data_IF_766576597578
#
_entry.id   IF_766576597578
#
_cell.length_a   1.000
_cell.length_b   1.000
_cell.length_c   1.000
_cell.angle_alpha   90.00
_cell.angle_beta   90.00
_cell.angle_gamma   90.00
#
_symmetry.space_group_name_H-M   'P 1'
#
loop_
_entity.id
_entity.type
_entity.pdbx_description
1 polymer ?
#
# COMPACT_ATOMS: atom_id res chain seq x y z
N UNK A 1 14.58 -16.77 -22.87
CA UNK A 1 14.61 -15.31 -22.46
C UNK A 1 13.82 -15.82 -20.81
N UNK A 2 13.11 -17.13 -20.77
CA UNK A 2 12.52 -17.43 -19.92
C UNK A 2 13.50 -17.98 -18.62
N UNK A 3 14.05 -18.82 -18.60
CA UNK A 3 15.07 -19.30 -17.65
C UNK A 3 15.95 -17.74 -17.00
N UNK A 4 16.19 -16.84 -18.27
CA UNK A 4 17.20 -15.93 -17.60
C UNK A 4 16.27 -15.48 -16.63
N UNK A 5 14.92 -14.30 -17.14
CA UNK A 5 14.31 -14.01 -16.13
C UNK A 5 13.63 -14.44 -15.02
N UNK A 6 13.41 -15.76 -14.70
CA UNK A 6 14.10 -16.80 -13.52
C UNK A 6 14.54 -16.56 -12.67
N UNK A 7 16.02 -16.65 -13.07
CA UNK A 7 17.44 -16.48 -12.25
C UNK A 7 17.42 -15.12 -12.07
N UNK A 8 17.42 -14.13 -12.74
CA UNK A 8 16.86 -12.19 -12.17
C UNK A 8 15.77 -12.18 -10.98
N UNK A 9 14.73 -13.25 -11.53
CA UNK A 9 13.48 -12.41 -10.14
C UNK A 9 14.27 -13.39 -9.18
N UNK A 10 14.51 -14.66 -9.22
CA UNK A 10 15.46 -15.06 -8.07
C UNK A 10 16.50 -14.12 -7.46
N UNK A 11 17.38 -13.78 -8.01
CA UNK A 11 18.25 -13.01 -7.72
C UNK A 11 17.66 -11.73 -6.89
N UNK A 12 16.45 -10.97 -7.65
CA UNK A 12 16.14 -9.95 -6.73
C UNK A 12 15.45 -10.28 -5.74
N UNK A 13 15.11 -11.26 -5.16
CA UNK A 13 14.18 -11.52 -4.15
C UNK A 13 15.13 -11.86 -2.97
N UNK A 14 16.57 -13.10 -3.04
CA UNK A 14 17.13 -13.49 -2.39
C UNK A 14 18.27 -12.23 -2.12
N UNK A 15 19.25 -11.57 -3.14
CA UNK A 15 20.41 -10.53 -3.10
C UNK A 15 20.06 -9.60 -2.79
N UNK A 16 18.47 -8.90 -3.49
CA UNK A 16 18.40 -7.31 -3.41
C UNK A 16 17.27 -6.82 -2.64
N UNK A 17 16.82 -8.14 -1.63
CA UNK A 17 15.34 -7.78 -0.76
C UNK A 17 14.45 -7.58 -1.41
N UNK A 18 14.18 -7.34 -2.91
CA UNK A 18 13.16 -6.99 -3.71
C UNK A 18 11.66 -7.74 -2.67
N UNK A 19 10.20 -6.56 -2.53
CA UNK A 19 9.47 -7.46 -2.12
C UNK A 19 8.35 -8.74 -3.52
N UNK A 20 7.82 -9.39 -2.92
CA UNK A 20 7.28 -10.10 -3.47
C UNK A 20 6.10 -9.71 -4.41
N UNK A 21 5.53 -8.67 -3.74
CA UNK A 21 5.18 -7.67 -5.31
C UNK A 21 5.47 -6.93 -6.13
N UNK A 22 7.17 -6.95 -5.96
CA UNK A 22 7.72 -6.53 -6.75
C UNK A 22 8.04 -7.69 -8.00
N UNK A 23 8.79 -8.52 -7.46
CA UNK A 23 9.26 -9.43 -8.18
C UNK A 23 7.79 -10.46 -9.15
N UNK A 24 6.81 -10.34 -8.36
CA UNK A 24 5.62 -10.63 -9.15
C UNK A 24 5.41 -9.51 -10.37
N UNK A 25 5.19 -8.27 -9.95
CA UNK A 25 5.00 -7.26 -11.06
C UNK A 25 6.47 -7.43 -12.13
N UNK A 26 7.17 -7.58 -11.72
CA UNK A 26 8.58 -7.34 -13.14
C UNK A 26 8.39 -8.66 -13.75
N UNK A 27 8.11 -10.32 -13.14
CA UNK A 27 7.70 -11.24 -13.53
C UNK A 27 6.63 -10.96 -15.17
N UNK A 28 5.48 -10.17 -14.60
CA UNK A 28 4.25 -10.08 -15.41
C UNK A 28 5.06 -9.08 -16.78
N UNK A 29 5.89 -8.08 -16.66
CA UNK A 29 6.39 -7.05 -17.48
C UNK A 29 7.40 -7.55 -17.99
N UNK A 30 8.48 -8.76 -17.61
CA UNK A 30 9.22 -9.56 -18.28
C UNK A 30 8.98 -10.23 -19.54
N UNK A 31 7.50 -11.61 -18.67
CA UNK A 31 6.60 -12.02 -20.01
C UNK A 31 6.08 -11.42 -21.42
N UNK A 32 5.55 -10.07 -21.15
CA UNK A 32 4.88 -9.18 -21.61
C UNK A 32 5.94 -9.03 -22.61
N UNK A 33 7.16 -8.44 -22.32
CA UNK A 33 8.02 -8.02 -23.26
C UNK A 33 8.82 -9.13 -23.45
N UNK A 34 8.80 -10.27 -23.59
CA UNK A 34 9.56 -11.24 -24.31
C UNK A 34 8.06 -12.08 -25.08
N UNK A 35 6.80 -12.24 -24.95
CA UNK A 35 6.08 -11.68 -26.17
C UNK A 35 6.12 -11.14 -26.98
N UNK A 36 6.33 -9.73 -27.07
CA UNK A 36 6.72 -8.93 -27.87
C UNK A 36 7.71 -8.91 -29.04
N UNK A 37 9.30 -9.21 -28.14
CA UNK A 37 10.17 -9.92 -28.91
C UNK A 37 10.02 -10.85 -29.72
N UNK A 38 9.27 -11.97 -29.70
CA UNK A 38 9.21 -12.90 -29.98
C UNK A 38 10.40 -14.13 -29.89
N UNK A 39 10.77 -14.29 -31.08
CA UNK A 39 12.03 -15.11 -31.53
C UNK A 39 13.30 -14.44 -31.34
N UNK A 40 13.32 -12.51 -31.11
CA UNK A 40 14.80 -12.41 -30.80
C UNK A 40 15.57 -13.01 -29.45
N UNK A 41 16.97 -13.22 -30.30
CA UNK A 41 17.81 -13.55 -28.71
C UNK A 41 18.27 -12.19 -28.10
N UNK A 42 18.22 -12.85 -26.65
CA UNK A 42 19.36 -11.69 -25.89
C UNK A 42 20.07 -10.92 -26.62
N UNK A 43 20.92 -11.53 -26.76
CA UNK A 43 22.54 -10.72 -27.49
C UNK A 43 22.05 -9.87 -28.96
N UNK A 44 20.69 -9.84 -29.28
CA UNK A 44 20.37 -9.38 -31.07
C UNK A 44 19.39 -8.19 -30.34
N UNK A 45 19.16 -7.96 -29.28
CA UNK A 45 18.43 -6.78 -28.93
C UNK A 45 19.41 -5.58 -28.75
N UNK A 46 18.35 -4.57 -29.19
CA UNK A 46 19.07 -3.39 -30.17
C UNK A 46 18.25 -2.06 -28.67
N UNK A 47 18.82 -0.93 -28.70
CA UNK A 47 18.13 0.36 -28.40
C UNK A 47 16.54 0.41 -28.74
N UNK A 48 16.68 0.05 -30.26
CA UNK A 48 15.30 0.42 -30.92
C UNK A 48 14.58 -0.58 -31.10
N UNK A 49 14.77 -1.99 -30.30
CA UNK A 49 13.73 -3.08 -30.06
C UNK A 49 12.77 -2.41 -28.33
N UNK A 50 13.96 -1.65 -27.72
CA UNK A 50 13.02 -1.47 -26.33
C UNK A 50 12.03 -0.28 -26.87
N UNK A 51 12.64 0.62 -27.51
CA UNK A 51 12.01 2.06 -28.05
C UNK A 51 10.37 1.59 -28.40
N UNK A 52 10.71 0.74 -29.92
CA UNK A 52 9.82 -0.20 -30.42
C UNK A 52 8.94 -0.79 -29.34
N UNK A 53 8.91 -1.42 -28.07
CA UNK A 53 8.16 -1.99 -26.93
C UNK A 53 7.66 -0.54 -26.41
N UNK A 54 8.23 0.28 -26.28
CA UNK A 54 7.49 1.62 -25.59
C UNK A 54 6.73 2.15 -26.23
N UNK A 55 6.86 1.98 -27.64
CA UNK A 55 5.76 2.68 -28.54
C UNK A 55 4.07 1.41 -28.85
N UNK A 56 4.78 0.39 -28.43
CA UNK A 56 3.34 -0.66 -29.00
C UNK A 56 2.92 -1.08 -27.22
N UNK A 57 3.70 -0.41 -26.16
CA UNK A 57 2.93 -0.21 -24.79
C UNK A 57 1.95 0.94 -25.35
N UNK A 58 2.39 2.45 -25.91
CA UNK A 58 1.82 3.45 -26.07
C UNK A 58 0.23 3.17 -26.83
N UNK A 59 0.63 2.66 -28.04
CA UNK A 59 -0.75 1.99 -28.36
C UNK A 59 -2.25 1.17 -28.17
N UNK A 60 -1.32 0.68 -27.25
CA UNK A 60 -2.25 -0.41 -26.18
C UNK A 60 -2.35 0.98 -24.51
N UNK A 61 -2.40 1.71 -24.71
CA UNK A 61 -3.15 2.89 -23.76
C UNK A 61 -2.43 2.67 -22.58
N UNK A 62 -1.41 1.89 -22.66
CA UNK A 62 -0.81 1.85 -20.93
C UNK A 62 -0.12 3.10 -20.28
N UNK A 63 -0.51 3.29 -19.15
CA UNK A 63 -0.49 4.23 -18.42
C UNK A 63 1.19 4.85 -18.37
N UNK A 64 1.24 6.43 -18.11
CA UNK A 64 3.10 6.62 -18.23
C UNK A 64 3.46 6.24 -17.09
N UNK A 65 2.34 5.74 -15.97
CA UNK A 65 3.44 5.02 -14.79
C UNK A 65 3.65 3.84 -14.75
N UNK A 66 2.97 3.06 -15.83
CA UNK A 66 2.88 1.52 -16.12
C UNK A 66 4.24 1.55 -16.93
N UNK A 67 4.19 2.22 -17.70
CA UNK A 67 5.43 1.90 -19.19
C UNK A 67 6.23 2.86 -17.90
N UNK A 68 7.02 3.67 -16.68
CA UNK A 68 7.46 3.69 -16.54
C UNK A 68 8.21 2.49 -15.44
N UNK A 69 7.38 2.03 -14.89
CA UNK A 69 7.58 0.51 -14.36
C UNK A 69 8.23 -0.15 -15.10
N UNK A 70 7.16 -0.38 -16.21
CA UNK A 70 7.88 -1.43 -17.00
C UNK A 70 9.16 -0.96 -17.65
N UNK A 71 9.90 0.20 -17.67
CA UNK A 71 11.12 0.40 -18.74
C UNK A 71 11.93 0.04 -17.72
N UNK A 72 11.70 0.67 -16.65
CA UNK A 72 12.54 0.33 -14.64
C UNK A 72 13.15 -1.28 -14.49
N UNK A 73 11.67 -1.93 -15.02
CA UNK A 73 12.26 -4.04 -14.95
C UNK A 73 13.03 -3.59 -15.71
N UNK A 74 13.34 -3.63 -16.89
CA UNK A 74 14.06 -3.80 -18.07
C UNK A 74 15.39 -3.53 -17.91
N UNK A 75 15.48 -2.39 -17.56
CA UNK A 75 16.63 -1.27 -16.95
C UNK A 75 17.25 -2.31 -15.95
N UNK A 76 16.99 -2.67 -14.94
CA UNK A 76 16.81 -4.05 -13.96
C UNK A 76 17.45 -4.62 -14.33
N UNK A 77 16.75 -5.64 -15.35
CA UNK A 77 16.73 -7.28 -15.97
C UNK A 77 18.07 -7.11 -17.07
N UNK A 78 18.55 -6.23 -17.83
CA UNK A 78 19.71 -6.10 -18.79
C UNK A 78 20.98 -5.74 -18.11
N UNK A 79 20.74 -4.75 -16.92
CA UNK A 79 21.96 -4.62 -16.20
C UNK A 79 22.24 -5.56 -15.29
N UNK A 80 21.25 -6.58 -14.79
CA UNK A 80 21.87 -8.18 -14.32
C UNK A 80 22.33 -9.06 -15.49
N UNK A 81 21.71 -8.92 -16.66
CA UNK A 81 22.34 -9.45 -17.75
C UNK A 81 23.88 -9.45 -17.85
N UNK A 82 24.04 -7.73 -17.95
CA UNK A 82 25.62 -7.41 -18.41
C UNK A 82 26.55 -7.73 -17.05
N UNK A 83 25.65 -7.89 -15.87
CA UNK A 83 26.73 -8.58 -14.81
C UNK A 83 26.98 -10.04 -14.70
N UNK A 84 26.56 -10.77 -15.47
CA UNK A 84 26.18 -12.11 -15.60
C UNK A 84 26.56 -12.67 -16.80
N UNK A 85 27.72 -11.37 -17.50
CA UNK A 85 28.39 -11.49 -19.23
C UNK A 85 27.46 -12.24 -20.03
N UNK A 86 26.13 -12.19 -20.46
CA UNK A 86 25.37 -12.25 -20.81
C UNK A 86 25.07 -11.55 -22.08
N UNK A 87 25.32 -10.07 -21.72
CA UNK A 87 25.16 -8.96 -22.35
C UNK A 87 26.73 -7.97 -22.29
N UNK A 88 27.11 -7.74 -23.31
CA UNK A 88 27.91 -6.77 -23.37
C UNK A 88 27.60 -4.99 -22.94
N UNK A 89 26.78 -4.63 -23.00
CA UNK A 89 25.94 -3.50 -22.44
C UNK A 89 24.36 -3.39 -22.45
N UNK A 90 23.88 -2.72 -21.73
CA UNK A 90 22.54 -2.82 -21.45
C UNK A 90 21.81 -1.49 -22.24
N UNK A 91 20.62 -2.46 -23.49
CA UNK A 91 19.91 -1.66 -24.28
C UNK A 91 19.19 -0.76 -24.22
N UNK A 92 18.89 -0.49 -22.55
CA UNK A 92 17.69 0.39 -22.22
C UNK A 92 18.28 1.71 -21.42
N UNK A 93 19.58 1.64 -21.10
CA UNK A 93 20.52 2.55 -20.59
C UNK A 93 19.77 3.78 -20.81
N UNK A 94 20.44 4.59 -21.98
CA UNK A 94 19.52 5.87 -22.73
C UNK A 94 18.41 5.83 -23.00
N UNK A 95 17.45 4.90 -22.94
CA UNK A 95 16.33 5.42 -22.82
C UNK A 95 15.02 6.26 -21.74
N UNK A 96 14.79 7.74 -22.28
CA UNK A 96 14.56 8.53 -21.33
C UNK A 96 13.07 8.49 -20.92
N UNK A 97 13.31 7.96 -19.47
CA UNK A 97 12.08 7.73 -18.71
C UNK A 97 10.71 9.08 -18.74
N UNK A 98 9.43 8.10 -19.59
CA UNK A 98 8.39 9.12 -19.43
C UNK A 98 8.04 10.35 -18.31
N UNK A 99 8.09 11.36 -18.60
CA UNK A 99 7.42 12.40 -17.50
C UNK A 99 6.33 11.79 -16.75
N UNK A 100 6.20 11.98 -15.59
CA UNK A 100 4.75 11.83 -15.23
C UNK A 100 4.57 13.41 -14.73
N UNK A 101 3.24 13.43 -15.02
CA UNK A 101 2.83 14.42 -14.82
C UNK A 101 2.34 14.24 -13.19
N UNK A 102 2.56 15.76 -12.47
CA UNK A 102 2.76 15.33 -11.24
C UNK A 102 1.11 15.96 -10.64
N UNK A 103 0.44 15.21 -10.36
CA UNK A 103 -0.89 15.29 -9.98
C UNK A 103 -1.16 15.74 -8.12
N UNK A 104 -1.51 17.03 -8.42
CA UNK A 104 -1.28 17.33 -7.10
C UNK A 104 -2.24 15.93 -5.98
N UNK A 105 -2.18 15.39 -5.05
CA UNK A 105 -2.50 14.62 -4.56
C UNK A 105 -3.58 15.18 -3.82
N UNK A 106 -4.69 14.77 -3.72
CA UNK A 106 -6.32 14.59 -3.77
C UNK A 106 -5.88 14.54 -1.91
N UNK A 107 -7.02 15.70 -1.67
CA UNK A 107 -7.27 14.63 0.32
C UNK A 107 -8.74 15.30 0.06
N UNK A 108 -9.13 14.52 1.29
CA UNK A 108 -10.70 14.84 1.42
C UNK A 108 -10.47 16.01 2.90
N UNK A 109 -11.27 16.80 2.41
CA UNK A 109 -11.45 18.35 3.88
C UNK A 109 -12.49 17.38 4.80
N UNK A 110 -12.64 17.83 5.90
CA UNK A 110 -12.95 17.02 7.13
C UNK A 110 -14.42 16.53 6.84
N UNK A 111 -15.67 17.60 6.23
CA UNK A 111 -17.00 17.26 5.80
C UNK A 111 -16.84 16.40 5.09
N UNK A 112 -16.16 15.86 3.99
CA UNK A 112 -16.22 14.79 2.83
C UNK A 112 -15.76 13.00 3.67
N UNK A 113 -14.62 13.91 4.45
CA UNK A 113 -14.61 12.31 5.95
C UNK A 113 -15.74 11.69 6.36
N UNK A 114 -16.29 13.04 6.91
CA UNK A 114 -17.57 12.84 8.04
C UNK A 114 -18.33 11.90 7.33
N UNK A 115 -18.93 12.31 6.25
CA UNK A 115 -19.88 12.22 4.80
C UNK A 115 -19.71 10.23 4.75
N UNK A 116 -17.79 10.02 4.38
CA UNK A 116 -17.70 9.05 3.91
C UNK A 116 -17.57 8.04 4.92
N UNK A 117 -17.19 8.12 6.02
CA UNK A 117 -16.96 7.39 7.16
C UNK A 117 -18.45 7.11 7.80
N UNK A 118 -19.77 7.89 7.72
CA UNK A 118 -21.04 7.36 8.23
C UNK A 118 -21.62 7.09 7.31
N UNK A 119 -21.51 6.76 5.68
CA UNK A 119 -22.00 6.13 4.76
C UNK A 119 -22.26 4.43 4.72
N UNK A 120 -21.47 3.77 5.85
CA UNK A 120 -21.86 2.26 6.20
C UNK A 120 -22.92 2.53 7.60
N UNK A 121 -23.99 2.82 6.93
CA UNK A 121 -25.57 3.10 8.05
C UNK A 121 -26.48 1.81 8.59
N UNK A 122 -26.19 0.57 7.88
CA UNK A 122 -26.96 -0.43 8.75
C UNK A 122 -26.49 -1.41 9.46
N UNK A 123 -27.26 -1.84 9.83
CA UNK A 123 -26.64 -3.16 11.21
C UNK A 123 -26.72 -3.50 10.99
N UNK A 124 -26.32 -4.05 9.85
CA UNK A 124 -25.49 -5.49 9.60
C UNK A 124 -23.78 -5.45 9.64
N UNK A 125 -23.60 -6.49 9.88
CA UNK A 125 -22.25 -7.19 10.47
C UNK A 125 -21.12 -6.75 9.28
N UNK A 126 -21.45 -6.78 7.99
CA UNK A 126 -20.61 -6.49 6.93
C UNK A 126 -20.65 -4.87 6.89
N UNK A 127 -21.56 -4.06 7.35
CA UNK A 127 -21.80 -2.83 7.61
C UNK A 127 -20.71 -1.80 8.91
N UNK A 128 -20.74 -2.62 9.52
CA UNK A 128 -20.30 -2.74 10.90
C UNK A 128 -18.66 -2.98 10.75
N UNK A 129 -18.54 -3.96 9.79
CA UNK A 129 -16.70 -4.49 9.87
C UNK A 129 -16.57 -2.94 8.83
N UNK A 130 -17.11 -2.84 7.42
CA UNK A 130 -16.88 -1.80 6.47
C UNK A 130 -16.36 -0.43 7.35
N UNK A 131 -17.48 0.31 8.53
CA UNK A 131 -17.31 1.51 9.67
C UNK A 131 -16.17 1.15 9.99
N UNK A 132 -15.28 0.60 10.56
CA UNK A 132 -14.81 -0.11 11.41
C UNK A 132 -12.92 0.38 10.52
N UNK A 133 -13.28 -0.38 9.41
CA UNK A 133 -12.10 0.03 8.34
C UNK A 133 -12.08 1.30 7.76
N UNK A 134 -13.45 1.86 7.88
CA UNK A 134 -12.73 3.49 7.36
C UNK A 134 -12.21 4.23 8.58
N UNK A 135 -13.41 4.12 9.41
CA UNK A 135 -12.62 4.81 10.50
C UNK A 135 -11.09 4.42 10.93
N UNK A 136 -10.62 3.45 11.03
CA UNK A 136 -8.84 2.80 11.47
C UNK A 136 -8.43 3.38 9.88
N UNK A 137 -8.86 3.19 8.57
CA UNK A 137 -7.39 3.76 7.67
C UNK A 137 -7.40 5.49 8.19
N UNK A 138 -8.50 6.38 8.70
CA UNK A 138 -8.57 7.80 8.64
C UNK A 138 -7.76 7.88 10.17
N UNK A 139 -7.83 6.97 11.01
CA UNK A 139 -7.51 7.29 12.47
C UNK A 139 -6.00 7.18 12.91
N UNK A 140 -5.47 6.06 12.02
CA UNK A 140 -4.32 5.55 12.08
C UNK A 140 -3.40 5.41 10.96
N UNK A 141 -3.93 6.06 9.96
CA UNK A 141 -3.75 6.70 8.74
C UNK A 141 -2.20 5.57 7.82
N UNK A 142 -2.84 4.28 8.00
CA UNK A 142 -2.47 2.65 7.70
C UNK A 142 -2.28 2.69 6.23
N UNK A 143 -1.31 1.81 6.00
CA UNK A 143 -1.92 1.49 4.78
C UNK A 143 -2.62 0.23 4.49
N UNK A 144 -3.34 -0.12 3.17
CA UNK A 144 -4.11 -0.68 3.20
C UNK A 144 -3.62 -1.94 3.20
N UNK A 145 -2.58 -2.27 2.68
CA UNK A 145 -1.79 -3.75 3.27
C UNK A 145 -1.74 -4.10 4.47
N UNK A 146 -1.07 -2.83 5.53
CA UNK A 146 -0.53 -2.93 6.86
C UNK A 146 -2.31 -3.02 7.51
N UNK A 147 -3.48 -2.88 7.06
CA UNK A 147 -4.83 -2.79 7.96
C UNK A 147 -5.13 -4.16 7.20
N UNK A 148 -5.39 -4.45 5.79
CA UNK A 148 -5.61 -5.56 5.88
C UNK A 148 -4.41 -7.22 6.34
N UNK A 149 -3.49 -6.83 6.86
CA UNK A 149 -2.65 -7.45 7.95
C UNK A 149 -2.91 -7.74 9.18
N UNK A 150 -3.52 -7.57 9.55
CA UNK A 150 -3.97 -6.72 11.37
C UNK A 150 -4.36 -7.87 11.99
N UNK A 151 -3.99 -8.27 12.81
CA UNK A 151 -4.12 -9.20 13.59
C UNK A 151 -4.84 -8.99 15.13
N UNK A 152 -5.91 -9.77 15.89
CA UNK A 152 -6.23 -9.02 17.10
C UNK A 152 -5.21 -8.71 18.13
N UNK A 153 -4.12 -9.49 18.05
CA UNK A 153 -2.92 -9.33 19.03
C UNK A 153 -2.74 -8.01 18.54
N UNK A 154 -2.29 -7.39 17.58
CA UNK A 154 -1.85 -6.19 17.09
C UNK A 154 -2.99 -5.01 17.53
N UNK A 155 -3.71 -5.00 17.98
CA UNK A 155 -4.47 -3.69 18.59
C UNK A 155 -5.01 -4.03 20.25
N UNK A 156 -3.98 -2.90 21.03
CA UNK A 156 -4.51 -2.59 22.24
C UNK A 156 -5.95 -1.72 22.56
N UNK A 157 -7.12 -2.20 22.97
CA UNK A 157 -8.09 -1.22 22.91
C UNK A 157 -8.07 -0.34 24.43
N UNK A 158 -7.57 -0.80 25.20
CA UNK A 158 -7.05 -0.07 26.20
C UNK A 158 -6.53 1.37 26.17
N UNK A 159 -5.15 0.58 25.83
CA UNK A 159 -3.94 1.94 25.62
C UNK A 159 -4.07 2.64 24.55
N UNK A 160 -5.27 2.37 23.20
CA UNK A 160 -5.31 3.19 21.88
C UNK A 160 -4.86 2.89 21.09
N UNK A 161 -4.05 1.34 21.12
CA UNK A 161 -3.15 1.92 20.23
C UNK A 161 -3.20 0.30 19.27
N UNK A 162 -2.22 0.65 18.02
CA UNK A 162 -2.28 -0.49 17.31
C UNK A 162 -0.60 -0.38 16.73
N UNK A 163 -0.22 -1.70 17.14
CA UNK A 163 1.19 -2.50 16.01
C UNK A 163 0.77 -3.01 15.26
N UNK A 164 2.04 -2.46 14.32
CA UNK A 164 1.95 -1.97 12.30
C UNK A 164 3.18 -2.77 11.94
N UNK A 165 2.93 -3.51 11.14
CA UNK A 165 4.78 -4.42 10.37
C UNK A 165 4.97 -3.72 9.40
N UNK A 166 5.75 -3.02 8.77
CA UNK A 166 6.22 -2.67 7.96
C UNK A 166 7.00 -3.29 6.54
N UNK A 167 7.57 -3.19 5.54
CA UNK A 167 8.46 -3.25 5.06
C UNK A 167 9.79 -3.88 5.47
N UNK A 168 10.41 -5.29 5.50
CA UNK A 168 11.78 -5.52 6.56
C UNK A 168 11.34 -6.08 8.11
N UNK A 169 10.16 -6.07 8.34
CA UNK A 169 10.04 -6.53 9.37
C UNK A 169 9.86 -5.53 10.51
N UNK A 170 9.93 -4.19 10.13
CA UNK A 170 10.01 -2.98 11.16
C UNK A 170 8.91 -2.77 11.57
N UNK A 171 8.53 -3.18 12.78
CA UNK A 171 7.12 -2.53 13.39
C UNK A 171 7.48 -1.18 13.97
N UNK A 172 6.45 -0.59 14.01
CA UNK A 172 5.69 0.49 14.84
C UNK A 172 4.48 0.63 15.62
N UNK A 173 4.41 1.25 16.15
CA UNK A 173 2.85 1.95 17.18
C UNK A 173 2.48 2.96 16.56
N UNK A 174 1.17 2.86 16.56
CA UNK A 174 0.22 3.72 16.20
C UNK A 174 -1.29 4.52 16.93
N UNK A 175 -1.50 5.12 16.74
CA UNK A 175 -2.34 5.52 18.52
C UNK A 175 -4.03 5.33 17.13
N UNK A 176 -4.74 5.29 18.01
CA UNK A 176 -6.27 4.85 17.36
C UNK A 176 -6.90 5.57 17.93
N UNK A 177 -7.66 6.24 17.78
CA UNK A 177 -8.73 7.39 18.03
C UNK A 177 -10.24 7.38 18.77
N UNK A 178 -10.46 7.07 19.86
CA UNK A 178 -11.70 6.83 20.38
C UNK A 178 -12.83 6.17 19.34
N UNK A 179 -13.17 7.08 18.06
CA UNK A 179 -14.48 6.91 17.17
C UNK A 179 -14.21 5.28 16.60
N UNK A 180 -12.89 5.35 16.38
CA UNK A 180 -12.09 3.90 15.15
C UNK A 180 -12.29 2.56 16.88
N UNK A 181 -12.06 2.93 17.68
CA UNK A 181 -12.22 1.75 19.01
C UNK A 181 -13.81 1.77 19.07
N UNK A 182 -14.47 2.63 18.96
CA UNK A 182 -15.80 1.98 19.22
C UNK A 182 -16.73 1.54 17.75
N UNK A 183 -16.20 1.26 16.86
CA UNK A 183 -16.77 1.23 15.80
C UNK A 183 -16.35 -0.21 15.21
N UNK A 184 -14.92 -0.28 15.84
CA UNK A 184 -14.21 -1.78 15.74
C UNK A 184 -14.90 -2.60 17.01
N UNK A 185 -15.36 -2.06 18.12
CA UNK A 185 -16.36 -3.01 19.44
C UNK A 185 -17.51 -2.85 18.59
N UNK A 186 -18.05 -2.67 18.25
CA UNK A 186 -19.26 -3.37 17.64
C UNK A 186 -19.32 -3.84 16.41
N UNK A 187 -18.45 -3.93 15.25
CA UNK A 187 -18.04 -4.99 14.36
C UNK A 187 -17.55 -6.42 15.17
N UNK A 188 -16.58 -6.09 16.49
CA UNK A 188 -16.11 -7.44 17.32
C UNK A 188 -17.46 -8.24 17.88
N UNK A 189 -18.44 -7.72 18.38
CA UNK A 189 -19.33 -8.12 18.98
C UNK A 189 -20.04 -9.05 18.06
N UNK A 190 -20.53 -8.77 16.64
CA UNK A 190 -20.81 -9.03 15.31
C UNK A 190 -20.12 -10.31 14.80
N UNK A 191 -19.25 -9.87 14.78
CA UNK A 191 -17.86 -10.82 14.37
C UNK A 191 -17.85 -12.56 14.84
N UNK A 192 -17.70 -12.68 15.94
CA UNK A 192 -17.19 -13.80 16.93
C UNK A 192 -17.75 -15.08 16.02
N UNK A 193 -19.65 -15.28 16.17
CA UNK A 193 -19.84 -16.06 15.76
C UNK A 193 -19.39 -16.66 14.07
N UNK A 194 -18.74 -15.92 13.43
CA UNK A 194 -18.72 -16.29 11.46
C UNK A 194 -16.63 -16.17 11.92
N UNK A 195 -16.31 -16.10 13.20
CA UNK A 195 -14.44 -16.34 13.03
C UNK A 195 -14.04 -17.61 12.82
N UNK A 196 -13.60 -18.00 11.86
CA UNK A 196 -12.85 -19.59 12.09
C UNK A 196 -11.72 -19.51 13.22
N UNK A 197 -12.53 -20.61 14.48
CA UNK A 197 -11.65 -21.05 15.67
C UNK A 197 -10.17 -21.23 15.46
N UNK A 198 -10.24 -22.05 14.32
CA UNK A 198 -8.96 -22.99 14.15
C UNK A 198 -7.74 -22.45 14.01
N UNK A 199 -8.00 -20.72 13.36
CA UNK A 199 -6.91 -19.85 12.74
C UNK A 199 -5.68 -19.73 13.80
N UNK A 200 -4.52 -19.87 13.71
CA UNK A 200 -3.31 -19.81 14.53
C UNK A 200 -3.32 -18.18 14.57
N UNK A 201 -3.83 -17.26 13.54
CA UNK A 201 -3.47 -16.00 14.13
C UNK A 201 -4.89 -15.35 13.40
N UNK A 202 -5.40 -15.26 14.41
CA UNK A 202 -6.82 -14.40 13.98
C UNK A 202 -6.54 -12.82 13.60
N UNK A 203 -7.39 -12.50 12.24
CA UNK A 203 -7.63 -11.54 11.47
C UNK A 203 -8.50 -10.84 11.88
N UNK A 204 -7.87 -9.33 12.24
CA UNK A 204 -9.07 -8.33 12.62
C UNK A 204 -10.02 -8.13 12.04
N UNK A 205 -9.76 -8.19 10.36
CA UNK A 205 -11.00 -8.20 9.94
C UNK A 205 -10.94 -8.72 8.53
N UNK A 206 -12.40 -9.82 8.69
CA UNK A 206 -12.46 -11.04 7.91
C UNK A 206 -13.85 -10.95 6.95
N UNK A 207 -13.58 -11.94 6.02
CA UNK A 207 -14.50 -11.83 5.15
C UNK A 207 -15.61 -12.50 4.78
N UNK A 208 -16.52 -12.90 3.78
CA UNK A 208 -18.30 -13.18 4.38
C UNK A 208 -17.84 -14.81 4.42
N UNK A 209 -16.64 -15.31 4.02
CA UNK A 209 -16.35 -16.67 4.13
C UNK A 209 -15.10 -16.81 5.41
N UNK A 210 -15.30 -15.57 6.33
CA UNK A 210 -14.95 -16.08 7.81
C UNK A 210 -13.16 -15.79 7.31
N UNK A 211 -12.26 -15.82 6.01
CA UNK A 211 -10.80 -15.54 5.52
C UNK A 211 -10.63 -14.45 6.08
N UNK A 212 -9.20 -13.85 5.99
CA UNK A 212 -8.40 -12.79 5.98
C UNK A 212 -9.02 -11.57 4.96
N UNK A 213 -9.43 -10.61 5.27
CA UNK A 213 -9.85 -9.85 4.55
C UNK A 213 -8.55 -9.13 3.35
N UNK A 214 -8.76 -9.35 2.14
CA UNK A 214 -7.75 -8.64 1.16
C UNK A 214 -7.55 -7.24 0.82
N UNK A 215 -6.45 -6.63 0.61
CA UNK A 215 -6.20 -5.48 0.46
C UNK A 215 -7.21 -5.37 -1.14
N UNK A 216 -7.71 -5.85 -2.24
CA UNK A 216 -8.41 -5.73 -2.53
C UNK A 216 -10.15 -5.59 -2.46
N UNK A 217 -10.27 -5.94 -1.65
CA UNK A 217 -10.92 -6.09 -1.29
C UNK A 217 -11.65 -4.86 -0.26
N UNK A 218 -10.59 -4.43 0.43
CA UNK A 218 -11.00 -3.20 0.89
C UNK A 218 -11.04 -2.33 0.06
N UNK A 219 -9.91 -2.04 -0.90
CA UNK A 219 -10.14 -1.31 -2.05
C UNK A 219 -11.52 -1.07 -2.74
N UNK A 220 -11.89 -2.31 -3.05
CA UNK A 220 -13.40 -2.25 -3.90
C UNK A 220 -14.57 -1.78 -2.06
N UNK A 221 -14.34 -2.08 -1.30
CA UNK A 221 -15.06 -1.50 -0.46
C UNK A 221 -15.42 0.22 -0.28
N UNK A 222 -14.15 0.46 -0.27
CA UNK A 222 -13.65 1.93 0.11
C UNK A 222 -14.65 2.79 -1.69
N UNK A 223 -14.48 1.78 -2.69
CA UNK A 223 -14.89 2.53 -3.70
C UNK A 223 -16.38 2.59 -3.80
N UNK A 224 -16.98 1.48 -2.77
CA UNK A 224 -18.31 1.21 -2.84
C UNK A 224 -19.14 2.30 -2.38
N UNK A 225 -18.71 2.82 -1.09
CA UNK A 225 -18.89 3.72 -0.12
C UNK A 225 -18.75 5.37 -0.84
N UNK A 226 -17.39 5.62 -1.69
CA UNK A 226 -16.97 7.24 -2.32
C UNK A 226 -18.61 7.05 -3.47
N UNK A 227 -18.83 5.80 -4.07
CA UNK A 227 -19.93 5.66 -5.34
C UNK A 227 -21.11 6.05 -4.54
N UNK A 228 -21.39 5.55 -3.68
CA UNK A 228 -22.88 5.74 -2.95
C UNK A 228 -23.08 7.08 -2.22
N UNK A 229 -21.74 7.96 -1.23
CA UNK A 229 -21.86 9.10 -1.56
C UNK A 229 -21.41 10.15 -2.49
N UNK A 230 -21.53 9.89 -3.36
CA UNK A 230 -21.32 10.92 -4.47
C UNK A 230 -20.43 12.22 -4.60
N UNK A 231 -19.28 11.35 -3.72
CA UNK A 231 -17.65 12.01 -3.59
C UNK A 231 -17.14 12.21 -4.80
N UNK A 232 -17.04 13.63 -5.59
CA UNK A 232 -16.79 13.05 -7.16
C UNK A 232 -15.31 13.27 -7.44
N UNK A 233 -14.76 12.78 -6.41
CA UNK A 233 -12.84 12.53 -6.30
C UNK A 233 -12.49 11.09 -6.32
N UNK A 234 -11.17 10.84 -7.11
CA UNK A 234 -10.85 9.62 -7.16
C UNK A 234 -9.96 9.45 -5.60
N UNK A 235 -11.29 8.95 -4.40
CA UNK A 235 -10.81 8.70 -3.53
C UNK A 235 -10.27 6.88 -3.36
N UNK A 236 -9.25 6.77 -2.73
CA UNK A 236 -8.99 5.57 -2.46
C UNK A 236 -8.05 4.83 -0.98
N UNK A 237 -7.71 4.32 -0.12
CA UNK A 237 -6.98 4.18 0.66
C UNK A 237 -5.48 5.22 1.03
N UNK A 238 -5.24 5.60 -0.17
CA UNK A 238 -4.06 6.14 0.02
C UNK A 238 -4.59 7.86 0.17
N UNK A 239 -5.97 7.95 -0.16
CA UNK A 239 -6.00 9.42 -0.22
C UNK A 239 -6.90 9.53 1.59
N UNK A 240 -7.15 8.39 2.40
CA UNK A 240 -7.17 8.94 4.03
C UNK A 240 -5.93 9.00 4.37
N UNK A 241 -4.76 8.14 4.13
CA UNK A 241 -3.64 8.31 4.72
C UNK A 241 -3.19 10.02 4.08
N UNK A 242 -3.55 10.43 2.94
CA UNK A 242 -2.77 11.58 2.68
C UNK A 242 -3.75 12.45 3.85
N UNK A 243 -5.42 12.53 3.55
CA UNK A 243 -6.25 13.34 4.35
C UNK A 243 -5.41 13.25 6.39
N UNK A 244 -5.35 12.21 6.83
CA UNK A 244 -4.56 11.83 7.73
C UNK A 244 -3.81 12.98 7.90
N UNK A 245 -2.07 13.06 7.19
CA UNK A 245 -1.09 13.59 7.30
C UNK A 245 -2.01 15.01 7.27
N UNK A 246 -2.20 15.50 6.29
CA UNK A 246 -2.87 16.97 5.96
C UNK A 246 -3.69 17.62 7.34
N UNK A 247 -4.26 16.91 7.96
CA UNK A 247 -5.27 16.89 9.05
C UNK A 247 -4.85 17.32 10.08
N UNK A 248 -3.32 16.28 10.37
CA UNK A 248 -2.59 16.50 11.58
C UNK A 248 -1.86 17.45 11.46
N UNK A 249 -1.12 17.92 10.69
CA UNK A 249 -0.36 19.30 10.18
C UNK A 249 -1.07 20.32 10.04
N UNK A 250 -2.34 20.31 9.53
CA UNK A 250 -2.86 21.77 9.64
C UNK A 250 -3.59 22.05 11.04
N UNK A 251 -3.69 21.00 11.78
CA UNK A 251 -3.54 21.24 13.36
C UNK A 251 -2.34 21.19 14.48
N UNK A 252 -1.41 21.44 13.47
CA UNK A 252 -0.41 21.90 14.33
C UNK A 252 0.49 20.86 15.12
N UNK A 253 0.46 19.62 14.37
CA UNK A 253 1.32 18.33 14.84
C UNK A 253 2.56 18.52 13.81
N UNK A 254 3.86 18.35 14.68
CA UNK A 254 5.33 18.35 13.94
C UNK A 254 5.43 17.06 13.22
N UNK A 255 5.85 17.86 12.00
CA UNK A 255 6.16 17.14 10.42
C UNK A 255 7.00 15.63 10.83
N UNK A 256 7.84 15.80 12.09
CA UNK A 256 8.33 14.97 12.47
C UNK A 256 7.61 13.87 13.21
N UNK A 257 6.66 13.80 14.41
CA UNK A 257 5.71 13.25 14.56
C UNK A 257 4.81 12.54 13.71
N UNK A 258 4.39 13.08 12.35
CA UNK A 258 3.52 12.77 11.53
C UNK A 258 4.41 11.80 10.57
N UNK A 259 5.21 12.13 10.43
CA UNK A 259 6.60 11.18 9.60
C UNK A 259 6.73 9.72 9.80
N UNK A 260 7.04 9.66 11.63
CA UNK A 260 7.11 8.46 11.85
C UNK A 260 5.71 7.44 12.42
N UNK A 261 4.57 8.41 12.91
CA UNK A 261 3.13 7.67 12.71
C UNK A 261 3.09 7.02 11.07
N UNK A 262 3.16 7.54 10.08
CA UNK A 262 3.39 6.98 8.83
C UNK A 262 4.07 6.07 8.48
N UNK A 263 5.19 5.79 9.17
CA UNK A 263 6.30 4.92 8.95
C UNK A 263 6.82 5.22 7.61
N UNK A 264 7.82 6.33 7.58
CA UNK A 264 8.37 7.16 6.40
C UNK A 264 9.45 6.14 6.04
N UNK A 265 10.52 5.06 5.61
CA UNK A 265 11.30 5.12 6.04
C UNK A 265 13.10 5.59 5.49
N UNK A 266 12.73 6.66 5.30
CA UNK A 266 13.87 7.96 4.92
C UNK A 266 14.78 8.50 6.51
N UNK A 267 13.90 7.89 7.25
CA UNK A 267 14.62 8.34 8.99
C UNK A 267 15.26 6.88 9.48
N UNK A 268 16.66 7.09 8.70
CA UNK A 268 17.49 6.07 9.33
C UNK A 268 17.25 6.01 10.93
N UNK A 269 17.21 4.62 11.73
CA UNK A 269 17.36 4.12 12.77
C UNK A 269 16.02 3.16 13.12
N UNK A 270 15.94 2.15 13.14
CA UNK A 270 15.25 1.05 13.98
C UNK A 270 15.38 2.09 15.18
N UNK A 271 14.12 2.53 15.31
CA UNK A 271 13.65 3.30 16.92
C UNK A 271 13.30 1.80 17.49
N UNK A 272 13.80 1.85 18.45
CA UNK A 272 13.21 0.98 20.07
C UNK A 272 12.19 2.30 20.54
N UNK A 273 11.18 1.88 20.05
CA UNK A 273 9.71 2.48 20.61
C UNK A 273 9.61 2.53 21.87
N UNK A 274 10.33 3.13 22.94
CA UNK A 274 10.87 3.60 24.10
C UNK A 274 9.20 4.03 24.96
N UNK A 275 8.87 3.86 26.15
CA UNK A 275 7.45 4.31 26.91
C UNK A 275 7.47 5.65 26.12
N UNK A 276 8.75 6.34 26.50
CA UNK A 276 8.71 8.06 26.28
C UNK A 276 8.61 8.81 25.06
N UNK A 277 9.04 8.05 23.72
CA UNK A 277 8.63 8.19 22.30
C UNK A 277 7.03 7.80 22.05
N UNK A 278 6.64 6.56 22.81
CA UNK A 278 4.89 6.15 22.29
C UNK A 278 3.97 7.10 23.29
N UNK A 279 4.37 7.63 24.34
CA UNK A 279 3.73 9.19 25.04
C UNK A 279 3.72 10.14 23.89
N UNK A 280 5.16 10.73 24.02
CA UNK A 280 5.03 11.66 22.34
C UNK A 280 4.00 11.65 21.73
N UNK A 281 3.87 10.72 20.74
CA UNK A 281 3.23 10.38 20.12
C UNK A 281 1.49 10.22 19.94
N UNK A 282 1.65 9.62 21.18
CA UNK A 282 -0.47 9.93 21.80
C UNK A 282 -0.22 11.14 22.02
N UNK A 283 0.23 11.96 22.66
CA UNK A 283 -0.20 13.75 22.87
C UNK A 283 -0.23 14.35 21.27
N UNK A 284 1.06 14.37 20.55
CA UNK A 284 0.56 14.60 19.20
C UNK A 284 -0.46 14.28 18.30
N UNK A 285 -0.90 13.03 18.74
CA UNK A 285 -2.29 12.78 18.06
C UNK A 285 -3.19 13.30 18.82
N UNK A 286 -3.45 13.22 20.04
CA UNK A 286 -4.35 13.80 21.14
C UNK A 286 -4.86 15.08 20.39
N UNK A 287 -3.73 16.21 20.77
CA UNK A 287 -3.41 17.23 19.95
C UNK A 287 -4.11 17.88 18.71
N UNK A 288 -3.76 16.96 17.46
CA UNK A 288 -3.87 17.42 16.29
C UNK A 288 -5.06 16.83 15.62
N UNK A 289 -5.08 15.57 15.83
CA UNK A 289 -6.21 14.53 15.38
C UNK A 289 -7.70 14.97 15.49
N UNK A 290 -8.46 14.99 14.37
CA UNK A 290 -10.02 15.23 14.43
C UNK A 290 -10.91 14.47 15.21
N UNK A 291 -10.52 12.91 15.26
CA UNK A 291 -11.29 12.07 15.95
C UNK A 291 -10.45 11.21 17.03
N UNK A 292 -9.55 12.05 17.55
CA UNK A 292 -8.72 11.47 18.46
C UNK A 292 -9.47 10.74 19.92
#
# INVERSE_FOLDING_TARGET
MNKRAEDFLSFLATEKGASEHTTKNYGIDLREFSKFIAEKELPGLTYLDIRSFLAFLKTREYSKSSISRKLACLRSFFKYLVRENVLTQNPAAGIATPKKEKKLPSFMNPDEIAKLLDAPAKNSWEEKRDKSILEMLYSSGLRVSELAGLNHDDLDFFGGLVRVRGKGKKERIVPVGQAALNSLRAYWDMKAPRENASAIKKPLFISRIGSRLTDRSVRRMVLKYVKRTGLGKEISPHTFRHSFATHMLDRGADLRSVQELLGHANLSTTQIYTHVTTQRLKEAYASAHPRA
#
